data_IF_445454820397
#
_entry.id   IF_445454820397
#
_cell.length_a   1.000
_cell.length_b   1.000
_cell.length_c   1.000
_cell.angle_alpha   90.00
_cell.angle_beta   90.00
_cell.angle_gamma   90.00
#
_symmetry.space_group_name_H-M   'P 1'
#
loop_
_entity.id
_entity.type
_entity.pdbx_description
1 polymer ?
#
# COMPACT_ATOMS: atom_id res chain seq x y z
N UNK A 1 17.52 35.57 -8.15
CA UNK A 1 16.11 34.38 -8.09
C UNK A 1 16.19 33.31 -8.92
N UNK A 2 17.30 32.60 -8.71
CA UNK A 2 17.10 31.84 -10.15
C UNK A 2 17.58 30.31 -8.89
N UNK A 3 16.44 29.73 -8.52
CA UNK A 3 16.40 28.21 -8.10
C UNK A 3 15.05 27.34 -8.45
N UNK A 4 15.15 26.03 -8.67
CA UNK A 4 14.24 25.13 -8.38
C UNK A 4 13.06 24.74 -9.94
N UNK A 5 13.62 24.95 -11.23
CA UNK A 5 13.60 23.77 -11.90
C UNK A 5 14.08 22.43 -11.67
N UNK A 6 14.84 22.63 -11.52
CA UNK A 6 15.99 20.89 -11.20
C UNK A 6 15.59 20.27 -10.01
N UNK A 7 15.50 20.89 -8.92
CA UNK A 7 15.13 20.36 -7.97
C UNK A 7 14.15 20.04 -7.80
N UNK A 8 13.01 20.26 -8.33
CA UNK A 8 11.24 19.78 -8.71
C UNK A 8 11.41 18.12 -9.53
N UNK A 9 11.89 18.52 -10.66
CA UNK A 9 12.62 16.87 -11.50
C UNK A 9 13.02 15.93 -10.65
N UNK A 10 14.27 16.60 -9.96
CA UNK A 10 15.08 15.63 -9.19
C UNK A 10 14.01 15.27 -7.78
N UNK A 11 12.98 15.45 -7.51
CA UNK A 11 12.02 15.55 -6.18
C UNK A 11 11.15 14.88 -6.48
N UNK A 12 10.61 14.54 -7.60
CA UNK A 12 9.77 13.78 -8.42
C UNK A 12 10.32 12.51 -9.04
N UNK A 13 11.28 12.50 -9.59
CA UNK A 13 12.00 11.41 -9.38
C UNK A 13 12.25 10.82 -8.40
N UNK A 14 12.79 11.02 -7.50
CA UNK A 14 13.03 10.76 -6.01
C UNK A 14 11.69 10.16 -5.23
N UNK A 15 10.89 9.96 -6.03
CA UNK A 15 9.71 10.09 -5.36
C UNK A 15 8.47 8.76 -6.01
N UNK A 16 8.98 8.89 -7.39
CA UNK A 16 8.65 7.82 -7.96
C UNK A 16 9.61 6.64 -8.02
N UNK A 17 10.96 6.91 -7.97
CA UNK A 17 11.57 5.63 -7.90
C UNK A 17 11.54 4.98 -6.29
N UNK A 18 10.83 5.72 -5.13
CA UNK A 18 10.90 5.16 -4.17
C UNK A 18 9.65 4.61 -4.02
N UNK A 19 8.33 4.70 -4.69
CA UNK A 19 7.16 4.33 -5.33
C UNK A 19 7.47 2.56 -6.34
N UNK A 20 8.24 2.88 -7.35
CA UNK A 20 8.90 1.73 -7.70
C UNK A 20 9.35 0.53 -7.06
N UNK A 21 10.34 0.95 -5.55
CA UNK A 21 11.15 0.57 -4.49
C UNK A 21 9.83 -0.12 -3.62
N UNK A 22 8.96 0.51 -3.74
CA UNK A 22 7.58 -0.17 -3.02
C UNK A 22 7.04 -1.05 -3.76
N UNK A 23 6.88 -0.77 -5.29
CA UNK A 23 6.26 -2.21 -6.13
C UNK A 23 7.45 -3.41 -6.32
N UNK A 24 8.20 -3.18 -6.01
CA UNK A 24 9.00 -4.37 -5.61
C UNK A 24 9.67 -5.27 -4.49
N UNK A 25 9.42 -5.87 -3.90
CA UNK A 25 9.86 -6.42 -2.93
C UNK A 25 11.27 -6.78 -2.72
N UNK A 26 12.11 -6.41 -1.54
CA UNK A 26 13.64 -6.58 -1.46
C UNK A 26 13.48 -7.83 -1.10
N UNK A 27 14.60 -8.75 -1.81
CA UNK A 27 15.40 -9.83 -2.05
C UNK A 27 14.57 -10.87 -0.48
N UNK A 28 15.10 -10.41 0.31
CA UNK A 28 14.70 -10.77 1.55
C UNK A 28 13.51 -11.36 1.54
N UNK A 29 12.21 -10.46 1.61
CA UNK A 29 11.27 -10.61 1.92
C UNK A 29 10.16 -10.99 0.39
N UNK A 30 11.21 -11.86 -0.95
CA UNK A 30 10.07 -12.32 -1.61
C UNK A 30 9.32 -13.47 -1.56
N UNK A 31 9.92 -14.43 -0.24
CA UNK A 31 8.80 -15.13 0.24
C UNK A 31 7.38 -14.45 0.58
N UNK A 32 7.20 -13.48 0.46
CA UNK A 32 5.77 -12.68 0.89
C UNK A 32 5.59 -12.13 -0.41
N UNK A 33 5.93 -12.35 -1.43
CA UNK A 33 4.98 -11.80 -2.34
C UNK A 33 3.97 -12.17 -2.72
N UNK A 34 3.33 -13.64 -2.20
CA UNK A 34 2.08 -14.36 -2.34
C UNK A 34 1.20 -13.56 -1.00
N UNK A 35 2.21 -12.93 -0.13
CA UNK A 35 0.96 -12.04 0.95
C UNK A 35 0.75 -10.94 0.75
N UNK A 36 1.86 -10.09 -0.27
CA UNK A 36 1.55 -8.47 -0.81
C UNK A 36 0.56 -8.89 -1.95
N UNK A 37 0.47 -9.84 -2.33
CA UNK A 37 -0.70 -10.02 -3.51
C UNK A 37 -2.18 -9.59 -3.15
N UNK A 38 -2.29 -10.32 -1.55
CA UNK A 38 -3.73 -11.05 -0.91
C UNK A 38 -3.84 -9.23 0.09
N UNK A 39 -2.64 -8.28 0.14
CA UNK A 39 -3.00 -7.15 1.02
C UNK A 39 -3.89 -6.24 0.43
N UNK A 40 -4.27 -5.97 -0.68
CA UNK A 40 -5.05 -5.23 -1.49
C UNK A 40 -6.80 -5.63 -0.89
N UNK A 41 -6.47 -6.83 -0.57
CA UNK A 41 -8.12 -7.57 -0.15
C UNK A 41 -8.38 -7.09 1.31
N UNK A 42 -7.32 -6.23 1.97
CA UNK A 42 -8.01 -6.12 3.34
C UNK A 42 -8.73 -4.87 3.78
N UNK A 43 -9.30 -3.90 2.49
CA UNK A 43 -10.40 -3.09 2.93
C UNK A 43 -11.94 -4.00 2.83
N UNK A 44 -11.95 -5.28 2.06
CA UNK A 44 -12.89 -6.13 1.86
C UNK A 44 -12.96 -6.91 3.08
N UNK A 45 -12.29 -7.05 3.45
CA UNK A 45 -12.34 -8.49 4.95
C UNK A 45 -12.76 -7.37 6.19
N UNK A 46 -12.20 -5.92 6.43
CA UNK A 46 -13.07 -5.51 6.94
C UNK A 46 -14.23 -5.36 6.93
N UNK A 47 -14.92 -4.72 6.02
CA UNK A 47 -16.35 -4.70 5.49
C UNK A 47 -16.96 -5.64 5.91
N UNK A 48 -16.42 -7.17 5.55
CA UNK A 48 -17.05 -8.44 5.79
C UNK A 48 -17.46 -8.88 7.54
N UNK A 49 -16.10 -8.45 8.31
CA UNK A 49 -16.35 -8.19 9.28
C UNK A 49 -17.18 -7.41 10.23
N UNK A 50 -17.63 -6.11 9.94
CA UNK A 50 -18.50 -5.35 10.02
C UNK A 50 -19.71 -6.26 10.35
N UNK A 51 -20.13 -7.19 9.05
CA UNK A 51 -21.18 -7.73 8.97
C UNK A 51 -20.83 -9.13 10.33
N UNK A 52 -20.23 -9.50 10.13
CA UNK A 52 -19.32 -10.87 11.06
C UNK A 52 -19.75 -10.48 12.43
N UNK A 53 -19.31 -9.39 12.86
CA UNK A 53 -19.59 -8.34 13.90
C UNK A 53 -21.14 -8.37 13.94
N UNK A 54 -21.87 -7.92 13.52
CA UNK A 54 -23.09 -7.46 13.30
C UNK A 54 -24.12 -8.54 13.75
N UNK A 55 -23.50 -9.67 12.64
CA UNK A 55 -24.43 -10.97 13.03
C UNK A 55 -24.09 -11.50 14.77
N UNK A 56 -22.58 -11.37 15.18
CA UNK A 56 -22.28 -11.76 16.27
C UNK A 56 -23.07 -10.90 17.98
N UNK A 57 -23.72 -9.95 17.33
CA UNK A 57 -24.00 -8.92 18.40
C UNK A 57 -25.79 -9.12 18.42
N UNK A 58 -26.20 -9.50 17.55
CA UNK A 58 -27.34 -9.95 16.68
C UNK A 58 -28.00 -8.89 15.91
N UNK A 59 -27.50 -8.18 15.62
CA UNK A 59 -28.44 -6.60 14.86
C UNK A 59 -29.24 -6.09 15.77
N UNK A 60 -28.49 -5.91 16.58
CA UNK A 60 -29.52 -4.56 17.72
C UNK A 60 -29.15 -3.30 17.35
#
# INVERSE_FOLDING_TARGET
>A
MHVNSESCVEKENLSMEAALLLAKLPEAYSILDPLVDVLPLIPLFFLLLAFVWQAAVGFR
#
